data_IF_013692181898
#
_entry.id   IF_013692181898
#
_cell.length_a   1.000
_cell.length_b   1.000
_cell.length_c   1.000
_cell.angle_alpha   90.00
_cell.angle_beta   90.00
_cell.angle_gamma   90.00
#
_symmetry.space_group_name_H-M   'P 1'
#
loop_
_entity.id
_entity.type
_entity.pdbx_description
1 polymer ?
#
# COMPACT_ATOMS: atom_id res chain seq x y z
N UNK A 1 11.68 13.61 -7.48
CA UNK A 1 11.64 14.29 -6.36
C UNK A 1 10.40 13.48 -5.67
N UNK A 2 11.46 13.41 -4.37
CA UNK A 2 10.20 12.76 -3.26
C UNK A 2 9.47 13.42 -2.83
N UNK A 3 8.19 13.31 -2.81
CA UNK A 3 7.07 14.68 -1.74
C UNK A 3 6.82 13.77 -0.35
N UNK A 4 7.37 14.90 0.48
CA UNK A 4 7.68 14.69 1.69
C UNK A 4 6.16 14.91 2.34
N UNK A 5 5.24 13.80 2.68
CA UNK A 5 4.13 13.75 3.40
C UNK A 5 3.77 12.82 4.62
N UNK A 6 3.15 13.94 4.99
CA UNK A 6 2.72 14.59 6.57
C UNK A 6 1.68 13.71 7.07
N UNK A 7 1.35 13.09 8.29
CA UNK A 7 0.19 12.44 8.81
C UNK A 7 -0.81 13.23 9.81
N UNK A 8 -1.71 13.34 9.26
CA UNK A 8 -3.41 13.88 10.14
C UNK A 8 -3.22 13.26 11.66
N UNK A 9 -2.68 13.58 12.60
CA UNK A 9 -3.14 13.60 14.11
C UNK A 9 -4.08 12.31 14.43
N UNK A 10 -5.20 13.49 14.03
CA UNK A 10 -6.42 12.90 14.08
C UNK A 10 -6.86 11.66 13.40
N UNK A 11 -7.32 11.80 12.31
CA UNK A 11 -7.60 10.66 11.22
C UNK A 11 -6.71 9.88 10.55
N UNK A 12 -5.23 9.61 11.04
CA UNK A 12 -4.35 8.94 10.04
C UNK A 12 -4.15 9.26 9.19
N UNK A 13 -4.92 10.14 7.94
CA UNK A 13 -5.06 10.39 6.36
C UNK A 13 -3.35 10.83 6.16
N UNK A 14 -2.70 11.17 4.74
CA UNK A 14 -1.56 11.50 3.99
C UNK A 14 -1.96 12.95 4.06
N UNK A 15 -1.10 14.10 4.07
CA UNK A 15 -1.09 15.35 3.92
C UNK A 15 -0.13 16.11 3.09
N UNK A 16 -0.38 15.94 2.17
CA UNK A 16 0.44 16.36 0.91
C UNK A 16 0.69 18.58 1.15
N UNK A 17 2.08 18.48 0.53
CA UNK A 17 2.69 19.52 1.27
C UNK A 17 1.53 21.26 0.31
N UNK A 18 1.32 21.90 1.21
CA UNK A 18 0.38 23.04 0.78
C UNK A 18 -1.06 22.56 1.19
N UNK A 19 -1.39 21.18 1.84
CA UNK A 19 -2.85 21.19 2.32
C UNK A 19 -2.75 21.06 4.08
N UNK A 20 -3.87 20.72 4.32
CA UNK A 20 -3.76 20.66 5.64
C UNK A 20 -4.13 21.95 6.63
N UNK A 21 -4.30 21.89 8.10
CA UNK A 21 -3.76 23.12 9.08
C UNK A 21 -3.01 22.51 10.08
N UNK A 22 -2.19 23.63 10.24
CA UNK A 22 -1.28 23.53 11.65
C UNK A 22 -1.70 24.01 12.50
N UNK A 23 -1.95 23.33 13.83
CA UNK A 23 -2.42 24.02 15.14
C UNK A 23 -0.98 23.69 15.85
N UNK A 24 -1.08 24.66 17.04
CA UNK A 24 0.17 24.63 17.82
C UNK A 24 -0.73 25.20 19.20
N UNK A 25 -0.82 24.04 20.27
CA UNK A 25 -1.18 23.85 21.58
C UNK A 25 -0.16 25.11 22.33
N UNK A 26 -0.60 25.21 23.17
CA UNK A 26 0.55 25.86 24.37
C UNK A 26 1.24 25.37 25.17
N UNK A 27 1.68 23.88 25.03
CA UNK A 27 2.44 22.77 25.37
C UNK A 27 3.67 23.02 24.53
N UNK A 28 3.37 23.70 23.16
CA UNK A 28 4.26 23.56 22.14
C UNK A 28 3.94 22.21 21.13
N UNK A 29 2.98 21.61 21.53
CA UNK A 29 2.57 20.53 20.58
C UNK A 29 2.02 20.64 19.07
N UNK A 30 2.69 20.43 18.33
CA UNK A 30 2.15 20.88 17.15
C UNK A 30 1.24 19.71 16.50
N UNK A 31 0.06 19.41 16.27
CA UNK A 31 -1.48 19.29 15.39
C UNK A 31 -1.31 18.87 13.97
N UNK A 32 -1.32 18.54 13.03
CA UNK A 32 -1.38 18.63 11.81
C UNK A 32 -3.20 17.67 11.67
N UNK A 33 -3.75 18.53 10.98
CA UNK A 33 -4.94 18.15 10.48
C UNK A 33 -5.26 18.43 8.98
N UNK A 34 -5.79 16.97 8.83
CA UNK A 34 -6.55 17.00 7.16
C UNK A 34 -7.35 17.94 6.83
N UNK A 35 -8.56 18.11 7.66
CA UNK A 35 -9.43 19.01 7.49
C UNK A 35 -9.83 19.82 8.17
N UNK A 36 -10.91 20.47 8.01
CA UNK A 36 -11.88 21.22 9.60
C UNK A 36 -12.71 20.28 10.41
N UNK A 37 -12.68 19.31 9.67
CA UNK A 37 -13.58 18.73 10.32
C UNK A 37 -12.85 17.84 11.30
N UNK A 38 -11.59 17.46 11.01
CA UNK A 38 -10.77 16.87 12.16
C UNK A 38 -10.19 18.14 13.35
N UNK A 39 -9.84 19.24 13.39
CA UNK A 39 -9.69 20.68 13.37
C UNK A 39 -10.71 20.29 14.89
N UNK A 40 -12.12 20.16 13.93
CA UNK A 40 -13.44 20.39 15.24
C UNK A 40 -13.67 19.68 16.01
N UNK A 41 -13.26 18.50 15.51
CA UNK A 41 -13.57 17.10 16.93
C UNK A 41 -12.20 17.33 17.33
N UNK A 42 -10.95 17.57 17.48
CA UNK A 42 -10.22 17.91 18.31
C UNK A 42 -10.48 18.93 19.37
N UNK A 43 -10.70 19.85 19.17
CA UNK A 43 -11.49 21.21 19.92
C UNK A 43 -12.55 20.48 20.68
N UNK A 44 -13.59 19.65 20.19
CA UNK A 44 -14.46 19.18 21.18
C UNK A 44 -14.18 17.80 22.03
N UNK A 45 -12.63 17.55 22.17
CA UNK A 45 -12.20 16.80 23.05
C UNK A 45 -12.76 15.34 22.71
N UNK A 46 -13.46 14.84 21.19
CA UNK A 46 -13.80 13.95 20.83
C UNK A 46 -12.53 13.03 20.87
N UNK A 47 -12.24 11.57 21.11
CA UNK A 47 -11.15 10.74 21.15
C UNK A 47 -11.50 9.83 19.52
N UNK A 48 -9.92 10.26 18.90
CA UNK A 48 -10.19 9.55 17.63
C UNK A 48 -10.61 7.52 17.58
N UNK A 49 -10.20 6.91 18.87
CA UNK A 49 -10.31 5.85 18.91
C UNK A 49 -12.09 5.42 19.02
N UNK A 50 -12.89 6.12 19.34
CA UNK A 50 -14.43 6.02 19.10
C UNK A 50 -15.01 6.56 17.74
N UNK A 51 -13.84 6.76 16.85
CA UNK A 51 -14.95 7.51 15.79
C UNK A 51 -14.77 6.31 14.48
N UNK A 52 -15.34 5.54 14.47
CA UNK A 52 -15.17 4.24 13.13
C UNK A 52 -14.34 4.78 11.90
N UNK A 53 -14.76 5.70 11.68
CA UNK A 53 -13.86 5.93 9.94
C UNK A 53 -12.51 6.55 10.22
N UNK A 54 -11.89 6.93 11.35
CA UNK A 54 -10.33 6.92 11.80
C UNK A 54 -9.50 6.06 11.89
N UNK A 55 -8.26 5.80 11.19
CA UNK A 55 -7.28 5.03 11.23
C UNK A 55 -7.02 4.55 12.80
N UNK A 56 -6.99 5.28 13.67
CA UNK A 56 -7.08 4.75 15.38
C UNK A 56 -8.15 3.89 15.10
N UNK A 57 -9.01 3.68 15.03
CA UNK A 57 -10.75 2.95 15.37
C UNK A 57 -10.39 1.87 14.33
N UNK A 58 -10.09 1.65 13.54
CA UNK A 58 -10.14 0.57 12.59
C UNK A 58 -8.75 -0.84 13.26
N UNK A 59 -7.47 0.16 13.65
CA UNK A 59 -6.34 -0.56 14.29
C UNK A 59 -7.15 -0.70 15.42
N UNK A 60 -7.62 -0.49 16.66
CA UNK A 60 -8.23 -0.82 17.49
C UNK A 60 -8.98 -2.45 17.56
N UNK A 61 -9.95 -1.96 16.43
CA UNK A 61 -11.15 -2.71 15.73
C UNK A 61 -10.22 -4.09 15.12
N UNK A 62 -9.47 -4.04 14.34
CA UNK A 62 -8.76 -5.19 13.77
C UNK A 62 -9.13 -5.08 12.50
N UNK A 63 -9.85 -3.59 12.00
CA UNK A 63 -10.50 -3.84 10.65
C UNK A 63 -9.34 -3.55 9.30
N UNK A 64 -8.10 -3.47 9.81
CA UNK A 64 -7.03 -3.84 8.91
C UNK A 64 -6.06 -4.58 8.33
N UNK A 65 -6.34 -5.65 8.68
CA UNK A 65 -5.60 -7.25 9.31
C UNK A 65 -5.64 -7.71 7.53
N UNK A 66 -6.41 -7.52 6.98
CA UNK A 66 -6.45 -8.04 5.82
C UNK A 66 -5.91 -7.49 4.33
N UNK A 67 -5.97 -5.79 4.73
CA UNK A 67 -5.25 -5.32 4.07
C UNK A 67 -3.52 -5.28 4.24
N UNK A 68 -3.05 -5.89 5.16
CA UNK A 68 -1.72 -5.98 5.83
C UNK A 68 -1.17 -6.81 5.47
N UNK A 69 -2.04 -7.97 5.55
CA UNK A 69 -2.05 -9.43 5.17
C UNK A 69 -1.28 -9.73 3.24
N UNK A 70 -2.19 -8.94 2.43
CA UNK A 70 -1.88 -8.68 1.13
C UNK A 70 -0.37 -7.47 1.33
N UNK A 71 -0.26 -6.69 1.57
CA UNK A 71 0.74 -5.83 1.95
C UNK A 71 2.27 -6.74 1.92
N UNK A 72 2.33 -7.47 3.36
CA UNK A 72 3.45 -9.05 3.39
C UNK A 72 3.38 -9.60 2.42
N UNK A 73 2.37 -9.88 1.50
CA UNK A 73 3.20 -10.57 0.59
C UNK A 73 3.66 -9.97 -0.68
N UNK A 74 3.49 -8.48 -1.02
CA UNK A 74 3.87 -7.96 -2.07
C UNK A 74 5.27 -7.53 -1.86
N UNK A 75 6.08 -7.52 -0.38
CA UNK A 75 7.28 -7.25 -0.49
C UNK A 75 8.35 -8.36 -1.28
N UNK A 76 8.99 -7.80 -2.07
CA UNK A 76 9.63 -8.63 -2.88
C UNK A 76 10.88 -9.48 -1.91
N UNK A 77 10.68 -10.31 -1.74
CA UNK A 77 12.21 -10.58 -0.90
C UNK A 77 13.22 -10.79 -1.50
N UNK A 78 13.78 -9.45 -2.12
CA UNK A 78 14.74 -9.48 -1.64
C UNK A 78 16.57 -9.42 -0.86
N UNK A 79 16.62 -10.79 -0.38
CA UNK A 79 17.41 -10.96 0.48
C UNK A 79 18.43 -10.05 0.42
N UNK A 80 19.20 -9.72 1.57
CA UNK A 80 20.57 -8.85 1.32
C UNK A 80 21.62 -10.02 0.49
N UNK A 81 22.19 -9.10 -0.51
CA UNK A 81 22.68 -9.86 -0.83
C UNK A 81 23.42 -11.27 -0.46
N UNK A 82 23.43 -12.36 -1.07
CA UNK A 82 24.26 -13.64 -0.30
C UNK A 82 25.39 -13.59 -1.68
N UNK A 83 26.55 -13.33 -1.47
CA UNK A 83 27.58 -13.40 -2.23
C UNK A 83 27.71 -14.87 -2.65
N UNK A 84 27.28 -15.86 -1.76
CA UNK A 84 27.34 -17.33 -1.49
C UNK A 84 25.59 -18.03 -1.66
N UNK A 85 24.77 -17.60 -2.23
CA UNK A 85 23.49 -18.46 -2.78
C UNK A 85 23.94 -19.05 -3.46
N UNK A 86 23.10 -20.20 -3.85
CA UNK A 86 23.42 -20.91 -5.35
C UNK A 86 22.84 -20.02 -6.52
N UNK A 87 24.24 -20.12 -7.11
CA UNK A 87 23.72 -19.70 -8.54
C UNK A 87 22.54 -19.95 -9.44
N UNK A 88 21.67 -19.27 -10.14
CA UNK A 88 20.37 -19.59 -10.44
C UNK A 88 21.10 -20.53 -11.63
N UNK A 89 21.22 -21.49 -12.40
CA UNK A 89 21.53 -22.67 -12.55
C UNK A 89 21.36 -22.23 -14.45
N UNK A 90 22.18 -22.13 -14.98
CA UNK A 90 21.45 -22.04 -16.34
C UNK A 90 20.14 -22.49 -16.39
N UNK A 91 19.28 -21.21 -17.01
CA UNK A 91 17.96 -22.10 -18.17
C UNK A 91 18.82 -22.55 -19.22
N UNK A 92 19.06 -23.72 -18.71
CA UNK A 92 19.49 -24.45 -20.65
C UNK A 92 18.13 -23.97 -21.47
N UNK A 93 18.86 -23.31 -22.89
CA UNK A 93 17.98 -23.24 -24.09
C UNK A 93 17.30 -24.53 -24.14
N UNK A 94 15.88 -24.61 -23.75
CA UNK A 94 14.86 -25.29 -24.26
C UNK A 94 14.48 -25.12 -25.89
N UNK A 95 15.10 -25.49 -27.03
CA UNK A 95 14.25 -25.12 -28.16
C UNK A 95 13.28 -25.42 -28.10
N UNK A 96 12.52 -23.94 -27.91
CA UNK A 96 11.20 -24.17 -29.27
C UNK A 96 11.15 -24.88 -30.31
N UNK A 97 11.09 -25.97 -30.68
CA UNK A 97 10.78 -26.67 -31.51
C UNK A 97 9.24 -26.18 -32.13
N UNK A 98 9.13 -25.80 -32.60
CA UNK A 98 7.86 -25.30 -33.56
C UNK A 98 7.31 -26.58 -33.99
N UNK A 99 5.88 -26.49 -33.70
CA UNK A 99 4.62 -27.80 -34.35
C UNK A 99 4.55 -28.10 -36.04
N UNK A 100 5.13 -29.37 -36.45
CA UNK A 100 5.10 -29.89 -37.98
C UNK A 100 3.74 -29.20 -38.10
N UNK A 101 3.49 -28.86 -39.60
CA UNK A 101 1.96 -27.66 -40.41
C UNK A 101 1.84 -28.87 -41.48
N UNK A 102 1.29 -30.23 -40.78
CA UNK A 102 0.35 -31.06 -41.74
C UNK A 102 -0.71 -30.06 -42.61
N UNK A 103 -0.54 -29.77 -43.69
CA UNK A 103 -1.52 -29.68 -44.53
C UNK A 103 -2.21 -30.88 -44.58
N UNK A 104 -3.57 -31.48 -44.67
CA UNK A 104 -4.32 -32.49 -45.47
C UNK A 104 -5.49 -31.55 -45.29
N UNK A 105 -6.04 -30.85 -46.77
CA UNK A 105 -7.29 -31.03 -47.59
C UNK A 105 -8.75 -31.57 -47.36
N UNK A 106 -9.54 -30.46 -47.26
CA UNK A 106 -11.04 -30.39 -47.89
C UNK A 106 -11.38 -31.90 -48.49
N UNK A 107 -12.85 -32.71 -48.82
CA UNK A 107 -13.63 -31.80 -49.04
C UNK A 107 -15.15 -32.17 -48.31
N UNK A 108 -16.06 -31.30 -48.71
CA UNK A 108 -17.34 -30.77 -48.92
C UNK A 108 -18.38 -32.60 -48.64
N UNK A 109 -19.62 -31.73 -48.27
CA UNK A 109 -20.84 -32.65 -48.27
C UNK A 109 -21.61 -33.36 -47.21
N UNK A 110 -22.32 -33.83 -46.87
CA UNK A 110 -23.90 -33.10 -47.49
C UNK A 110 -24.83 -32.56 -46.16
#
# INVERSE_FOLDING_TARGET
MVLKTELCRFSGQKIYPGKGIRFIRADSQVFLFANSKCKRYFHNRLKPAKLTWTAMYRKQHKKDIHAEAVKKRRRPTWGPWNPSGPHPLSASSGTCSPPPSSLSSHPWSS
#
